data_IF_544546178781
#
_entry.id   IF_544546178781
#
_cell.length_a   1.000
_cell.length_b   1.000
_cell.length_c   1.000
_cell.angle_alpha   90.00
_cell.angle_beta   90.00
_cell.angle_gamma   90.00
#
_symmetry.space_group_name_H-M   'P 1'
#
loop_
_entity.id
_entity.type
_entity.pdbx_description
1 polymer ?
#
# COMPACT_ATOMS: atom_id res chain seq x y z
N UNK A 1 29.50 22.02 -34.01
CA UNK A 1 28.66 22.37 -33.08
C UNK A 1 29.09 22.50 -31.43
N UNK A 2 28.75 24.22 -31.18
CA UNK A 2 29.58 24.72 -29.91
C UNK A 2 28.42 24.56 -28.88
N UNK A 3 28.61 24.10 -27.80
CA UNK A 3 27.87 24.33 -26.64
C UNK A 3 27.93 25.55 -25.94
N UNK A 4 27.31 26.25 -26.00
CA UNK A 4 27.33 27.87 -25.54
C UNK A 4 26.80 27.13 -23.83
N UNK A 5 27.71 27.97 -22.58
CA UNK A 5 27.03 27.40 -21.35
C UNK A 5 26.47 28.77 -20.98
N UNK A 6 25.14 28.34 -20.22
CA UNK A 6 24.57 29.42 -20.04
C UNK A 6 24.48 29.77 -18.57
N UNK A 7 25.29 30.33 -17.42
CA UNK A 7 25.08 30.10 -16.14
C UNK A 7 23.67 30.14 -15.60
N UNK A 8 23.09 30.82 -15.92
CA UNK A 8 21.67 31.07 -15.72
C UNK A 8 20.62 29.90 -15.64
N UNK A 9 20.92 29.50 -16.66
CA UNK A 9 20.10 28.14 -17.31
C UNK A 9 20.24 26.91 -16.55
N UNK A 10 21.90 26.69 -17.10
CA UNK A 10 22.29 25.60 -16.38
C UNK A 10 22.92 25.33 -15.43
N UNK A 11 23.37 25.94 -14.29
CA UNK A 11 23.21 25.70 -13.04
C UNK A 11 21.90 25.97 -12.16
N UNK A 12 20.82 26.11 -12.91
CA UNK A 12 19.16 25.73 -12.83
C UNK A 12 18.98 24.39 -12.34
N UNK A 13 19.23 23.86 -14.07
CA UNK A 13 19.09 22.51 -14.58
C UNK A 13 19.99 21.49 -13.75
N UNK A 14 21.27 22.03 -13.39
CA UNK A 14 22.20 20.99 -12.60
C UNK A 14 22.28 20.92 -11.11
N UNK A 15 21.79 21.79 -10.53
CA UNK A 15 22.44 21.53 -9.38
C UNK A 15 21.58 21.79 -8.20
N UNK A 16 19.69 22.03 -8.09
CA UNK A 16 19.10 22.06 -7.51
C UNK A 16 18.18 20.69 -7.18
N UNK A 17 18.54 20.05 -7.96
CA UNK A 17 18.29 17.88 -7.62
C UNK A 17 16.70 18.29 -7.16
N UNK A 18 15.83 19.28 -8.06
CA UNK A 18 14.41 19.26 -7.71
C UNK A 18 13.75 18.36 -8.46
N UNK A 19 12.36 18.23 -7.91
CA UNK A 19 11.67 17.19 -8.78
C UNK A 19 10.08 17.90 -8.71
N UNK A 20 9.40 17.90 -10.03
CA UNK A 20 7.98 17.67 -9.81
C UNK A 20 7.12 16.70 -9.59
N UNK A 21 6.63 17.02 -8.40
CA UNK A 21 5.45 15.86 -8.08
C UNK A 21 4.02 16.06 -8.00
N UNK A 22 3.13 15.39 -7.96
CA UNK A 22 1.62 15.58 -7.56
C UNK A 22 1.60 15.32 -5.87
N UNK A 23 1.30 16.28 -5.30
CA UNK A 23 0.78 16.15 -3.66
C UNK A 23 -0.52 15.61 -4.00
N UNK A 24 -1.17 14.88 -3.71
CA UNK A 24 -2.56 14.37 -3.29
C UNK A 24 -3.13 13.86 -2.04
N UNK A 25 -4.03 15.12 -1.24
CA UNK A 25 -4.15 15.29 0.19
C UNK A 25 -5.23 13.94 0.58
N UNK A 26 -5.36 13.82 1.42
CA UNK A 26 -6.14 13.16 1.93
C UNK A 26 -7.73 13.01 1.99
N UNK A 27 -7.77 14.66 2.32
CA UNK A 27 -9.22 15.01 2.01
C UNK A 27 -9.55 15.06 0.23
N UNK A 28 -9.07 14.58 -0.54
CA UNK A 28 -9.04 14.56 -1.90
C UNK A 28 -8.43 15.92 -2.77
N UNK A 29 -8.42 16.08 -4.05
CA UNK A 29 -7.82 16.94 -4.79
C UNK A 29 -6.22 16.45 -5.20
N UNK A 30 -5.80 17.25 -6.03
CA UNK A 30 -4.04 16.98 -6.74
C UNK A 30 -3.27 18.67 -6.40
N UNK A 31 -2.55 18.70 -6.19
CA UNK A 31 -1.57 19.80 -6.19
C UNK A 31 -0.07 19.50 -6.79
N UNK A 32 0.53 20.01 -7.84
CA UNK A 32 1.63 20.07 -8.70
C UNK A 32 2.41 21.06 -7.70
N UNK A 33 3.35 20.41 -7.26
CA UNK A 33 4.55 21.00 -6.88
C UNK A 33 5.63 20.60 -7.69
N UNK A 34 6.57 21.84 -8.22
CA UNK A 34 7.40 21.59 -9.49
C UNK A 34 9.26 21.90 -8.84
N UNK A 35 9.11 22.06 -7.13
CA UNK A 35 10.68 22.37 -6.43
C UNK A 35 10.47 21.40 -5.27
N UNK A 36 10.48 20.14 -5.39
CA UNK A 36 10.37 19.17 -4.37
C UNK A 36 11.58 18.65 -4.30
N UNK A 37 12.60 18.61 -3.11
CA UNK A 37 14.13 17.95 -2.69
C UNK A 37 13.58 17.26 -2.32
N UNK A 38 13.47 15.59 -3.02
CA UNK A 38 14.01 14.35 -2.68
C UNK A 38 15.17 14.15 -2.06
N UNK A 39 15.47 13.67 -0.15
CA UNK A 39 16.92 13.41 0.18
C UNK A 39 17.03 12.05 0.18
N UNK A 40 17.70 11.35 -0.69
CA UNK A 40 18.48 10.25 -0.94
C UNK A 40 18.11 9.48 0.52
N UNK A 41 17.54 8.44 0.84
CA UNK A 41 17.16 7.28 1.97
C UNK A 41 19.09 7.50 3.08
N UNK A 42 18.70 7.90 4.22
CA UNK A 42 19.84 7.78 5.25
C UNK A 42 20.11 6.10 5.51
N UNK A 43 20.47 5.43 5.14
CA UNK A 43 20.70 3.92 4.99
C UNK A 43 21.31 3.92 6.42
N UNK A 44 20.37 3.53 7.88
CA UNK A 44 20.95 3.69 8.83
C UNK A 44 20.36 2.78 9.77
N UNK A 45 20.51 1.89 10.95
CA UNK A 45 19.88 0.50 11.54
C UNK A 45 18.50 1.07 12.22
N UNK A 46 17.67 0.27 11.42
CA UNK A 46 16.04 0.62 11.84
C UNK A 46 15.98 1.00 13.23
N UNK A 47 15.87 2.18 13.80
CA UNK A 47 15.22 1.68 15.44
C UNK A 47 13.39 2.10 14.82
N UNK A 48 13.20 1.47 14.52
CA UNK A 48 11.50 0.82 14.31
C UNK A 48 10.88 1.82 15.92
N UNK A 49 9.92 2.74 15.75
CA UNK A 49 9.41 3.24 16.91
C UNK A 49 8.27 1.75 17.30
N UNK A 50 8.49 0.68 18.06
CA UNK A 50 7.78 -0.03 19.06
C UNK A 50 7.51 -1.38 18.14
N UNK A 51 7.99 -1.61 16.93
CA UNK A 51 7.54 -3.25 16.27
C UNK A 51 9.16 -3.43 16.76
N UNK A 52 8.95 -5.02 17.27
CA UNK A 52 10.62 -5.84 17.07
C UNK A 52 10.71 -6.35 15.87
N UNK A 53 11.72 -5.51 15.02
CA UNK A 53 12.07 -6.04 14.24
C UNK A 53 13.38 -7.34 14.46
N UNK A 54 13.48 -8.93 14.21
CA UNK A 54 14.01 -10.04 14.87
C UNK A 54 14.74 -10.17 13.65
N UNK A 55 14.10 -10.13 12.06
CA UNK A 55 14.36 -10.17 10.66
C UNK A 55 15.41 -9.03 9.78
N UNK A 56 16.44 -10.03 9.67
CA UNK A 56 17.55 -9.44 8.78
C UNK A 56 17.20 -9.01 7.55
N UNK A 57 16.73 -8.02 7.08
CA UNK A 57 15.49 -7.89 5.53
C UNK A 57 15.40 -6.34 5.72
N UNK A 58 14.45 -6.14 7.03
CA UNK A 58 13.45 -4.90 6.98
C UNK A 58 14.54 -3.24 5.84
N UNK A 59 14.11 -3.30 5.04
CA UNK A 59 14.60 -2.36 4.14
C UNK A 59 14.27 -1.00 4.54
N UNK A 60 14.62 -0.05 5.27
CA UNK A 60 14.15 1.39 5.50
C UNK A 60 14.13 1.88 4.11
N UNK A 61 12.36 2.30 3.53
CA UNK A 61 11.53 2.69 2.77
C UNK A 61 11.20 4.03 2.89
N UNK A 62 12.13 4.58 4.09
CA UNK A 62 11.15 5.91 4.67
C UNK A 62 12.34 7.24 3.77
N UNK A 63 11.18 7.88 3.29
CA UNK A 63 12.59 8.86 2.37
C UNK A 63 12.07 10.44 2.76
N UNK A 64 13.25 11.12 3.13
CA UNK A 64 12.52 12.70 3.31
C UNK A 64 12.21 13.42 2.12
N UNK A 65 11.01 14.26 2.06
CA UNK A 65 10.92 14.75 1.14
C UNK A 65 10.58 16.72 1.57
N UNK A 66 11.54 17.56 0.87
CA UNK A 66 11.28 19.22 1.07
C UNK A 66 10.09 19.61 0.14
N UNK A 67 9.09 20.56 0.64
CA UNK A 67 8.19 20.69 -0.24
C UNK A 67 7.95 22.11 0.02
N UNK A 68 8.30 23.34 -1.18
CA UNK A 68 8.47 24.49 -1.00
C UNK A 68 7.22 25.07 -0.20
N UNK A 69 7.04 25.41 0.73
CA UNK A 69 5.25 26.05 1.88
C UNK A 69 4.62 26.80 1.15
N UNK A 70 5.37 27.95 0.37
CA UNK A 70 4.71 28.73 -0.42
C UNK A 70 4.07 28.14 -1.65
N UNK A 71 4.08 26.53 -2.12
CA UNK A 71 3.37 26.21 -3.25
C UNK A 71 2.02 25.23 -3.00
N UNK A 72 2.27 25.23 -1.66
CA UNK A 72 1.13 24.67 -0.88
C UNK A 72 -0.24 25.70 -0.15
N UNK A 73 -1.36 25.39 -0.54
CA UNK A 73 -2.54 25.94 -0.19
C UNK A 73 -2.44 25.58 1.43
N UNK A 74 -2.44 24.45 2.05
CA UNK A 74 -2.85 23.86 3.44
C UNK A 74 -1.45 22.96 3.40
N UNK A 75 -1.18 23.03 4.60
CA UNK A 75 -0.08 22.07 5.55
C UNK A 75 -0.14 20.41 5.14
N UNK A 76 0.61 20.23 4.66
CA UNK A 76 0.30 18.43 4.03
C UNK A 76 0.30 17.82 5.70
N UNK A 77 -0.27 16.80 5.54
CA UNK A 77 -0.85 16.12 6.93
C UNK A 77 -0.43 14.60 6.32
N UNK A 78 0.40 13.84 7.67
CA UNK A 78 0.48 12.35 7.79
C UNK A 78 -0.85 11.49 6.90
N UNK A 79 -0.54 10.75 5.86
CA UNK A 79 -1.68 10.14 4.92
C UNK A 79 -1.75 10.44 3.49
N UNK A 80 -1.31 11.79 3.29
CA UNK A 80 -1.54 12.75 2.19
C UNK A 80 -0.19 11.71 1.28
N UNK A 81 -0.39 11.59 0.35
CA UNK A 81 0.55 10.99 -0.94
C UNK A 81 1.01 11.71 -1.28
N UNK A 82 2.37 11.57 -2.10
CA UNK A 82 3.01 12.10 -2.95
C UNK A 82 3.37 11.06 -4.37
N UNK A 83 3.12 11.42 -5.30
CA UNK A 83 3.38 10.85 -6.18
C UNK A 83 5.10 11.27 -7.01
N UNK A 84 5.83 11.05 -7.19
CA UNK A 84 6.95 11.34 -7.68
C UNK A 84 7.19 11.40 -9.62
N UNK A 85 8.48 12.17 -9.65
CA UNK A 85 8.18 12.07 -11.35
C UNK A 85 8.78 10.64 -11.89
N UNK A 86 9.06 9.65 -11.18
CA UNK A 86 8.96 8.53 -11.67
C UNK A 86 7.52 7.23 -11.37
N UNK A 87 6.58 8.29 -11.23
CA UNK A 87 5.12 7.64 -10.61
C UNK A 87 5.23 6.79 -9.52
N UNK A 88 6.11 6.50 -8.66
CA UNK A 88 6.27 5.65 -7.95
C UNK A 88 5.15 6.82 -6.12
N UNK A 89 4.84 6.30 -5.58
CA UNK A 89 3.79 6.96 -4.64
C UNK A 89 4.33 6.89 -3.03
N UNK A 90 4.44 7.67 -2.66
CA UNK A 90 4.75 7.77 -1.23
C UNK A 90 3.90 8.43 -0.11
N UNK A 91 3.39 7.60 1.01
CA UNK A 91 2.60 8.15 1.86
C UNK A 91 3.03 8.85 2.62
N UNK A 92 2.78 10.22 3.21
CA UNK A 92 3.75 11.26 3.84
C UNK A 92 3.18 10.40 5.70
N UNK A 93 4.21 10.20 6.29
CA UNK A 93 4.14 9.51 8.20
C UNK A 93 4.18 10.74 8.94
N UNK A 94 4.98 11.48 8.62
CA UNK A 94 5.18 13.13 9.56
C UNK A 94 5.05 14.55 8.43
N UNK A 95 4.83 14.97 8.80
CA UNK A 95 4.72 16.82 8.28
C UNK A 95 5.35 17.81 9.26
N UNK A 96 6.72 18.51 8.97
CA UNK A 96 6.77 19.16 10.16
C UNK A 96 7.43 20.62 8.94
N UNK A 97 7.21 22.10 9.51
CA UNK A 97 7.55 23.20 8.86
C UNK A 97 9.37 23.58 9.24
N UNK A 98 9.93 23.74 8.51
CA UNK A 98 11.41 23.56 8.65
C UNK A 98 12.47 24.86 7.86
N UNK A 99 13.42 25.21 8.01
CA UNK A 99 14.52 26.44 7.01
C UNK A 99 13.43 27.53 7.32
N UNK A 100 13.21 28.26 8.32
CA UNK A 100 12.68 29.57 9.00
C UNK A 100 11.21 29.64 8.18
N UNK A 101 10.76 28.43 8.52
CA UNK A 101 8.93 28.53 7.55
C UNK A 101 8.90 28.55 6.33
N UNK A 102 10.14 28.36 5.47
CA UNK A 102 9.71 28.51 3.91
C UNK A 102 9.34 26.55 2.93
N UNK A 103 9.94 25.81 3.91
CA UNK A 103 9.75 24.36 3.52
C UNK A 103 8.87 23.56 4.48
N UNK A 104 8.65 22.30 4.06
CA UNK A 104 8.23 21.48 4.95
C UNK A 104 8.95 19.86 4.79
N UNK A 105 9.16 19.69 5.98
CA UNK A 105 9.80 18.42 5.60
C UNK A 105 9.08 17.52 5.61
N UNK A 106 8.52 16.47 4.80
CA UNK A 106 7.85 15.40 5.07
C UNK A 106 8.65 13.74 4.94
N UNK A 107 8.36 13.24 5.87
CA UNK A 107 8.55 11.86 6.40
C UNK A 107 7.76 10.38 5.61
N UNK A 108 8.45 10.41 4.26
CA UNK A 108 6.98 9.51 3.53
C UNK A 108 7.86 8.03 3.21
N UNK A 109 6.46 7.58 3.21
CA UNK A 109 7.43 5.67 3.03
C UNK A 109 6.56 5.26 1.84
N UNK A 110 7.49 4.64 0.69
CA UNK A 110 6.90 4.01 -0.31
C UNK A 110 6.46 2.40 0.66
N UNK A 111 4.94 2.22 0.44
CA UNK A 111 4.11 1.35 1.37
C UNK A 111 3.88 -0.33 0.29
N UNK A 112 4.08 -0.19 -0.88
CA UNK A 112 4.20 -0.95 -1.57
C UNK A 112 5.30 -1.82 -1.50
N UNK A 113 6.60 -1.38 -1.20
CA UNK A 113 7.97 -2.21 -0.68
C UNK A 113 7.94 -2.21 0.79
N UNK A 114 7.19 -1.49 1.41
CA UNK A 114 7.79 -1.79 2.63
C UNK A 114 6.55 -3.18 2.85
N UNK A 115 5.28 -3.13 2.68
CA UNK A 115 4.77 -4.60 2.67
C UNK A 115 5.05 -5.80 2.17
N UNK A 116 5.59 -5.23 1.03
CA UNK A 116 6.26 -6.65 -0.03
C UNK A 116 4.88 -7.06 -0.72
N UNK A 117 3.91 -5.43 -1.53
CA UNK A 117 2.90 -6.24 -2.02
C UNK A 117 3.66 -6.63 -3.89
N UNK A 118 4.13 -7.65 -3.39
CA UNK A 118 4.05 -8.55 -4.72
C UNK A 118 3.57 -9.62 -5.52
N UNK A 119 2.44 -9.63 -4.85
CA UNK A 119 0.99 -11.02 -4.68
C UNK A 119 0.34 -9.84 -5.53
N UNK A 120 0.01 -10.78 -7.01
CA UNK A 120 -1.38 -10.09 -7.52
C UNK A 120 -2.40 -11.10 -7.20
N UNK A 121 -3.35 -10.09 -6.67
CA UNK A 121 -4.87 -10.94 -6.47
C UNK A 121 -6.29 -10.58 -6.97
N UNK A 122 -6.96 -11.64 -7.62
CA UNK A 122 -8.08 -11.24 -8.19
C UNK A 122 -9.15 -11.10 -6.83
N UNK A 123 -9.99 -9.73 -7.07
CA UNK A 123 -11.01 -9.96 -6.14
C UNK A 123 -12.72 -10.24 -6.64
N UNK A 124 -13.27 -11.68 -6.23
CA UNK A 124 -14.56 -12.15 -6.38
C UNK A 124 -14.95 -11.44 -5.60
N UNK A 125 -16.74 -11.68 -6.15
CA UNK A 125 -17.96 -11.35 -5.33
C UNK A 125 -18.97 -12.60 -5.56
N UNK A 126 -19.36 -13.06 -4.37
CA UNK A 126 -20.59 -13.99 -4.18
C UNK A 126 -22.04 -13.21 -4.58
N UNK A 127 -22.44 -13.51 -5.79
CA UNK A 127 -23.87 -13.58 -6.15
C UNK A 127 -24.84 -14.70 -5.51
N UNK A 128 -25.80 -14.48 -4.57
CA UNK A 128 -26.78 -15.16 -4.13
C UNK A 128 -27.42 -15.48 -5.71
N UNK A 129 -27.84 -17.01 -6.01
CA UNK A 129 -28.76 -17.16 -6.87
C UNK A 129 -29.92 -17.91 -6.32
N UNK A 130 -30.68 -18.71 -6.54
CA UNK A 130 -31.53 -19.96 -6.97
C UNK A 130 -31.58 -21.23 -7.92
N UNK A 131 -30.55 -21.52 -7.07
CA UNK A 131 -30.86 -23.00 -9.23
C UNK A 131 -32.30 -23.18 -9.19
N UNK A 132 -32.16 -24.27 -9.80
CA UNK A 132 -33.37 -24.59 -10.94
C UNK A 132 -34.48 -25.53 -10.00
N UNK A 133 -33.80 -25.96 -8.62
CA UNK A 133 -34.87 -26.61 -7.57
C UNK A 133 -34.88 -25.51 -6.19
N UNK A 134 -35.01 -24.19 -6.61
CA UNK A 134 -34.99 -23.47 -5.70
C UNK A 134 -34.17 -23.02 -4.38
N UNK A 135 -32.92 -23.52 -4.65
CA UNK A 135 -32.08 -23.85 -3.46
C UNK A 135 -31.13 -23.06 -3.85
N UNK A 136 -30.38 -22.80 -2.37
CA UNK A 136 -29.72 -21.18 -2.59
C UNK A 136 -28.00 -21.66 -3.02
N UNK A 137 -27.46 -21.48 -4.22
CA UNK A 137 -26.29 -21.03 -5.21
C UNK A 137 -25.59 -19.43 -5.26
N UNK A 138 -24.20 -19.87 -4.91
CA UNK A 138 -22.99 -18.99 -4.77
C UNK A 138 -22.84 -18.87 -6.55
N UNK A 139 -23.14 -17.64 -7.13
CA UNK A 139 -22.01 -17.70 -8.45
C UNK A 139 -20.90 -16.44 -8.16
N UNK A 140 -19.81 -17.00 -8.15
CA UNK A 140 -18.72 -16.28 -7.70
C UNK A 140 -18.27 -15.67 -9.33
N UNK A 141 -17.94 -13.71 -9.04
CA UNK A 141 -17.53 -12.93 -10.21
C UNK A 141 -17.08 -12.01 -9.93
N UNK A 142 -15.79 -12.31 -11.01
CA UNK A 142 -14.74 -11.29 -10.93
C UNK A 142 -15.34 -9.81 -10.38
N UNK A 143 -14.54 -9.25 -9.62
CA UNK A 143 -14.75 -7.94 -9.25
C UNK A 143 -13.78 -7.45 -9.47
N UNK A 144 -12.72 -7.59 -9.12
CA UNK A 144 -11.24 -6.11 -9.46
C UNK A 144 -10.63 -7.35 -9.76
N UNK A 145 -9.80 -7.15 -11.04
CA UNK A 145 -8.86 -8.19 -11.14
C UNK A 145 -7.49 -7.58 -10.64
N UNK A 146 -6.00 -8.29 -10.38
CA UNK A 146 -4.75 -7.84 -10.54
C UNK A 146 -4.54 -6.91 -9.17
N UNK A 147 -5.28 -6.84 -8.08
CA UNK A 147 -4.76 -6.35 -7.25
C UNK A 147 -3.79 -6.40 -6.52
N UNK A 148 -2.50 -5.78 -6.35
CA UNK A 148 -1.38 -5.63 -5.50
C UNK A 148 -1.67 -5.99 -3.97
N UNK A 149 -1.29 -7.02 -3.46
CA UNK A 149 -1.68 -7.49 -2.42
C UNK A 149 -0.40 -8.04 -1.93
N UNK A 150 0.03 -8.42 -0.38
CA UNK A 150 0.70 -8.97 0.49
C UNK A 150 0.36 -10.34 1.35
N UNK A 151 0.28 -11.56 1.09
CA UNK A 151 -0.32 -12.45 1.42
C UNK A 151 0.68 -12.64 2.94
N UNK A 152 0.70 -12.41 4.13
CA UNK A 152 1.37 -13.18 5.23
C UNK A 152 0.56 -14.24 6.44
N UNK A 153 1.23 -15.51 6.19
CA UNK A 153 0.29 -16.45 7.27
C UNK A 153 0.28 -15.69 8.73
N UNK A 154 -0.49 -15.76 9.62
CA UNK A 154 -1.11 -14.96 10.61
C UNK A 154 -0.85 -15.96 11.83
N UNK A 155 -2.31 -16.93 11.98
CA UNK A 155 -1.90 -18.17 12.84
C UNK A 155 -2.44 -19.79 11.63
N UNK A 156 -2.04 -20.72 12.53
CA UNK A 156 -2.55 -21.78 11.75
C UNK A 156 -2.93 -22.74 13.21
N UNK A 157 -4.39 -23.13 13.11
CA UNK A 157 -5.31 -23.59 14.64
C UNK A 157 -5.34 -25.36 13.79
N UNK A 158 -4.67 -26.40 14.13
CA UNK A 158 -5.17 -27.54 14.23
C UNK A 158 -6.41 -28.17 15.29
N UNK A 159 -7.54 -28.35 14.22
CA UNK A 159 -8.64 -28.35 15.02
C UNK A 159 -9.10 -29.99 14.70
N UNK A 160 -9.57 -31.00 15.55
CA UNK A 160 -10.23 -32.00 15.51
C UNK A 160 -11.34 -32.10 15.54
N UNK A 161 -12.41 -32.45 14.60
CA UNK A 161 -13.77 -32.63 14.73
C UNK A 161 -14.23 -33.46 13.89
N UNK A 162 -15.30 -34.47 14.84
CA UNK A 162 -15.44 -36.07 14.45
C UNK A 162 -14.55 -36.75 13.85
N UNK A 163 -13.35 -36.81 14.50
CA UNK A 163 -12.19 -37.46 14.13
C UNK A 163 -11.64 -37.81 12.83
N UNK A 164 -11.94 -36.09 12.34
CA UNK A 164 -11.29 -35.28 11.19
C UNK A 164 -10.45 -34.33 11.56
N UNK A 165 -9.26 -34.21 11.47
CA UNK A 165 -8.18 -33.27 11.90
C UNK A 165 -8.83 -32.22 10.38
N UNK A 166 -8.77 -31.19 11.03
CA UNK A 166 -8.61 -29.90 9.84
C UNK A 166 -7.33 -28.82 10.03
N UNK A 167 -6.41 -28.65 9.61
CA UNK A 167 -5.77 -27.75 9.61
C UNK A 167 -6.25 -26.09 9.18
N UNK A 168 -6.72 -25.27 9.89
CA UNK A 168 -6.92 -24.03 9.55
C UNK A 168 -6.16 -22.60 10.13
N UNK A 169 -5.43 -22.86 8.14
CA UNK A 169 -4.72 -21.49 8.24
C UNK A 169 -5.23 -20.12 7.82
N UNK A 170 -5.53 -18.95 8.84
CA UNK A 170 -5.33 -17.79 8.76
C UNK A 170 -4.06 -16.95 8.19
N UNK A 171 -4.43 -16.38 6.99
CA UNK A 171 -3.82 -15.29 6.44
C UNK A 171 -4.02 -13.51 6.83
N UNK A 172 -2.97 -12.76 7.02
CA UNK A 172 -3.54 -11.50 6.83
C UNK A 172 -3.15 -11.14 5.59
N UNK A 173 -3.77 -10.47 4.82
CA UNK A 173 -3.74 -9.41 3.59
C UNK A 173 -3.60 -8.74 3.97
N UNK A 174 -2.75 -7.83 3.36
CA UNK A 174 -2.38 -6.12 3.07
C UNK A 174 -3.00 -5.82 1.86
N UNK A 175 -3.86 -4.96 1.18
CA UNK A 175 -3.33 -4.01 0.13
C UNK A 175 -3.28 -2.90 -0.24
N UNK A 176 -2.29 -2.69 -1.65
CA UNK A 176 -2.22 -1.69 -1.66
C UNK A 176 -3.10 -0.34 -2.30
N UNK A 177 -4.70 -0.76 -2.87
CA UNK A 177 -5.79 0.20 -2.91
C UNK A 177 -6.37 -0.10 -1.78
N UNK A 178 -7.71 1.02 -0.94
CA UNK A 178 -8.55 1.08 -0.10
C UNK A 178 -9.78 0.70 -1.22
N UNK A 179 -10.81 -0.42 -0.72
CA UNK A 179 -11.99 -0.71 -0.90
C UNK A 179 -13.21 -1.37 -0.40
N UNK A 180 -14.15 -1.51 -0.63
CA UNK A 180 -15.24 -2.28 0.25
C UNK A 180 -15.16 -3.88 0.09
N UNK A 181 -14.66 -4.13 0.73
CA UNK A 181 -14.31 -6.19 0.85
C UNK A 181 -14.87 -6.00 1.97
N UNK A 182 -15.79 -7.51 1.98
CA UNK A 182 -16.59 -8.36 3.19
C UNK A 182 -16.52 -9.42 2.97
N UNK A 183 -17.25 -10.57 4.29
CA UNK A 183 -17.58 -12.03 3.89
C UNK A 183 -17.51 -12.33 2.61
N UNK A 184 -18.92 -11.64 1.81
CA UNK A 184 -19.28 -12.06 0.68
C UNK A 184 -18.33 -12.12 -0.49
N UNK A 185 -17.27 -11.43 -0.41
CA UNK A 185 -15.83 -11.46 -1.20
C UNK A 185 -14.75 -12.68 -0.98
N UNK A 186 -14.19 -12.92 -2.03
CA UNK A 186 -12.96 -14.16 -1.82
C UNK A 186 -11.73 -13.61 -2.68
N UNK A 187 -10.80 -13.89 -2.56
CA UNK A 187 -9.33 -13.78 -3.02
C UNK A 187 -8.81 -15.09 -3.97
N UNK A 188 -8.72 -14.49 -4.98
CA UNK A 188 -7.78 -15.97 -6.09
C UNK A 188 -6.43 -15.29 -6.28
N UNK A 189 -5.73 -16.12 -6.21
CA UNK A 189 -4.52 -15.88 -6.20
C UNK A 189 -3.81 -16.20 -7.49
N UNK A 190 -2.62 -16.00 -8.42
CA UNK A 190 -2.04 -16.51 -9.31
C UNK A 190 -1.83 -18.08 -9.67
N UNK A 191 -1.56 -18.37 -8.19
CA UNK A 191 -1.62 -19.99 -8.53
C UNK A 191 -2.80 -20.80 -8.42
N UNK A 192 -4.57 -19.79 -8.75
CA UNK A 192 -5.28 -20.57 -8.43
C UNK A 192 -6.16 -20.91 -6.52
N UNK A 193 -5.24 -20.23 -5.64
CA UNK A 193 -5.52 -20.89 -4.59
C UNK A 193 -6.62 -19.05 -3.71
N UNK A 194 -7.44 -19.70 -3.26
CA UNK A 194 -8.76 -19.54 -2.92
C UNK A 194 -8.42 -18.74 -1.11
N UNK A 195 -9.10 -17.66 -0.71
CA UNK A 195 -9.12 -16.89 -0.02
C UNK A 195 -10.45 -16.37 0.35
N UNK A 196 -11.32 -16.76 1.54
CA UNK A 196 -12.62 -16.51 2.20
C UNK A 196 -11.91 -15.26 3.22
N UNK A 197 -12.53 -14.32 2.45
CA UNK A 197 -12.36 -13.63 3.52
C UNK A 197 -13.10 -13.32 4.87
N UNK A 198 -12.60 -13.38 6.33
CA UNK A 198 -13.59 -13.37 7.44
C UNK A 198 -14.15 -12.16 8.07
N UNK A 199 -12.67 -11.14 7.96
CA UNK A 199 -13.00 -10.10 8.48
C UNK A 199 -12.06 -9.04 7.85
N UNK A 200 -12.40 -7.89 8.08
CA UNK A 200 -11.89 -6.28 7.62
C UNK A 200 -11.50 -5.59 8.50
N UNK A 201 -9.99 -5.36 8.60
CA UNK A 201 -9.68 -4.54 9.29
C UNK A 201 -9.22 -3.12 8.75
N UNK A 202 -10.11 -2.03 8.56
CA UNK A 202 -10.04 -0.58 8.05
C UNK A 202 -8.99 -0.06 8.76
N UNK A 203 -7.97 0.44 8.15
CA UNK A 203 -7.22 1.57 8.78
C UNK A 203 -7.50 2.37 9.40
N UNK A 204 -7.03 2.18 10.85
CA UNK A 204 -7.07 3.21 11.89
C UNK A 204 -6.07 4.48 12.19
N UNK A 205 -5.17 4.03 11.84
CA UNK A 205 -3.95 4.98 11.45
C UNK A 205 -3.54 5.47 9.88
N UNK A 206 -2.85 6.58 10.10
CA UNK A 206 -2.04 7.24 8.77
C UNK A 206 -0.70 6.28 8.38
N UNK A 207 -0.63 6.07 7.28
CA UNK A 207 -0.04 4.72 6.27
C UNK A 207 -0.21 3.59 6.32
N UNK A 208 -0.96 3.35 6.82
CA UNK A 208 -1.50 1.51 7.52
C UNK A 208 -1.88 0.62 6.66
N UNK A 209 -2.37 0.66 4.99
CA UNK A 209 -2.56 0.17 4.16
C UNK A 209 -3.81 -0.88 4.96
N UNK A 210 -4.78 -1.29 3.65
CA UNK A 210 -6.29 -2.22 4.23
C UNK A 210 -5.97 -3.37 4.37
N UNK A 211 -6.23 -4.02 5.50
CA UNK A 211 -5.94 -5.29 6.24
C UNK A 211 -7.13 -6.15 6.11
N UNK A 212 -7.25 -7.47 5.64
CA UNK A 212 -8.30 -8.36 5.67
C UNK A 212 -7.20 -10.32 6.37
N UNK A 213 -8.28 -10.40 7.13
CA UNK A 213 -8.14 -11.20 7.75
C UNK A 213 -8.61 -12.49 6.83
N UNK A 214 -8.07 -13.74 6.46
CA UNK A 214 -8.70 -14.64 5.36
C UNK A 214 -8.39 -15.85 5.65
N UNK A 215 -9.05 -17.17 5.46
CA UNK A 215 -8.62 -18.32 5.62
C UNK A 215 -8.80 -18.99 4.00
N UNK A 216 -7.72 -19.67 4.16
CA UNK A 216 -7.61 -20.34 2.65
C UNK A 216 -8.81 -21.30 2.82
N UNK A 217 -9.17 -21.59 1.83
CA UNK A 217 -10.36 -22.92 1.29
C UNK A 217 -8.96 -23.92 1.14
N UNK A 218 -9.48 -25.00 1.82
CA UNK A 218 -9.21 -26.36 1.54
C UNK A 218 -9.15 -26.24 -0.61
N UNK A 219 -8.55 -27.16 -0.64
CA UNK A 219 -8.30 -27.72 -1.96
C UNK A 219 -9.92 -28.62 -2.24
N UNK A 220 -10.49 -27.89 -2.99
CA UNK A 220 -12.13 -28.56 -2.82
C UNK A 220 -11.72 -29.06 -4.37
N UNK A 221 -11.46 -30.18 -4.15
CA UNK A 221 -10.94 -31.12 -5.84
C UNK A 221 -12.59 -31.56 -6.91
N UNK A 222 -12.61 -30.46 -7.17
CA UNK A 222 -14.10 -30.83 -8.23
C UNK A 222 -13.82 -31.84 -9.20
N UNK A 223 -14.06 -32.86 -8.79
CA UNK A 223 -14.11 -33.92 -9.56
C UNK A 223 -15.20 -34.46 -10.10
#
# INVERSE_FOLDING_TARGET
>A
MTLAFDPNADFGAVTDRTESITLQPAAGGAVQVDAALRRRPVVGEARSFGRRVTEPGAIQTDVVWHLPAGALANAPVPGDKITSSDGMVWTILQAELQTLGSRWRCVARHLAIAETLDTLVDVDVALARKDRHGGPELLWRRWKANVRASIQPASITASVDNDVRAIDATHAVHFQEDFALGPRHRLVDRQGRIYLVLRVEKQQTHGELMQALVKQAGIVTTT
#
